data_IF_440043895020
#
_entry.id   IF_440043895020
#
_cell.length_a   1.000
_cell.length_b   1.000
_cell.length_c   1.000
_cell.angle_alpha   90.00
_cell.angle_beta   90.00
_cell.angle_gamma   90.00
#
_symmetry.space_group_name_H-M   'P 1'
#
loop_
_entity.id
_entity.type
_entity.pdbx_description
1 polymer ?
#
# COMPACT_ATOMS: atom_id res chain seq x y z
N UNK A 1 -6.94 2.82 28.09
CA UNK A 1 -6.37 3.20 26.99
C UNK A 1 -7.63 2.71 26.14
N UNK A 2 -8.36 3.82 25.68
CA UNK A 2 -9.60 3.26 24.99
C UNK A 2 -9.47 2.92 24.05
N UNK A 3 -9.98 1.54 23.53
CA UNK A 3 -10.06 0.77 22.49
C UNK A 3 -9.96 1.90 21.06
N UNK A 4 -9.58 2.18 20.44
CA UNK A 4 -9.83 3.16 18.93
C UNK A 4 -10.55 1.80 18.31
N UNK A 5 -11.77 2.56 18.16
CA UNK A 5 -12.84 1.12 17.64
C UNK A 5 -12.63 1.69 15.93
N UNK A 6 -11.41 0.81 15.50
CA UNK A 6 -10.89 0.51 14.04
C UNK A 6 -12.13 -0.38 13.03
N UNK A 7 -12.06 -0.46 11.96
CA UNK A 7 -12.82 -0.88 10.72
C UNK A 7 -12.13 -1.80 10.46
N UNK A 8 -12.28 -3.34 10.76
CA UNK A 8 -11.29 -4.17 10.65
C UNK A 8 -11.72 -5.06 9.09
N UNK A 9 -10.26 -5.15 8.38
CA UNK A 9 -10.97 -6.00 6.95
C UNK A 9 -10.04 -7.18 7.19
N UNK A 10 -10.51 -8.63 7.08
CA UNK A 10 -9.86 -9.84 7.41
C UNK A 10 -9.26 -10.41 5.85
N UNK A 11 -8.66 -10.71 5.82
CA UNK A 11 -8.27 -11.05 4.07
C UNK A 11 -7.49 -12.72 4.16
N UNK A 12 -8.04 -13.72 4.04
CA UNK A 12 -7.39 -14.51 4.09
C UNK A 12 -7.34 -15.25 2.56
N UNK A 13 -6.58 -16.34 1.98
CA UNK A 13 -6.47 -17.12 0.95
C UNK A 13 -6.39 -18.32 1.48
N UNK A 14 -7.55 -19.02 0.26
CA UNK A 14 -7.88 -20.50 0.87
C UNK A 14 -7.90 -20.78 -1.02
N UNK A 15 -7.24 -22.47 -1.25
CA UNK A 15 -7.43 -23.08 -2.31
C UNK A 15 -7.31 -21.94 -3.22
N UNK A 16 -6.62 -20.95 -3.74
CA UNK A 16 -6.99 -19.80 -4.57
C UNK A 16 -8.32 -18.96 -5.01
N UNK A 17 -8.51 -18.55 -3.59
CA UNK A 17 -9.93 -18.34 -3.41
C UNK A 17 -9.52 -16.76 -2.31
N UNK A 18 -9.98 -15.65 -2.36
CA UNK A 18 -9.85 -14.80 -1.33
C UNK A 18 -11.12 -14.82 -0.74
N UNK A 19 -10.68 -14.43 0.96
CA UNK A 19 -12.17 -14.84 1.67
C UNK A 19 -12.18 -13.13 2.44
N UNK A 20 -13.21 -12.15 2.69
CA UNK A 20 -13.53 -11.31 3.23
C UNK A 20 -14.24 -11.27 4.17
N UNK A 21 -13.56 -10.80 5.18
CA UNK A 21 -14.42 -10.63 6.94
C UNK A 21 -13.96 -8.95 6.96
N UNK A 22 -15.67 -8.71 6.86
CA UNK A 22 -15.45 -7.20 7.63
C UNK A 22 -16.09 -7.12 8.41
N UNK A 23 -15.62 -5.98 9.84
CA UNK A 23 -16.26 -5.51 10.93
C UNK A 23 -15.88 -4.63 11.37
N UNK A 24 -17.20 -3.47 11.27
CA UNK A 24 -18.01 -2.74 11.49
C UNK A 24 -17.91 -2.49 13.05
N UNK A 25 -17.32 -1.62 13.88
CA UNK A 25 -17.69 -1.63 15.47
C UNK A 25 -18.46 -0.64 15.54
N UNK A 26 -19.30 -0.12 14.82
CA UNK A 26 -20.52 0.47 14.49
C UNK A 26 -21.41 -0.32 13.97
N UNK A 27 -21.20 -1.31 13.49
CA UNK A 27 -22.57 -2.49 13.33
C UNK A 27 -22.05 -4.36 13.44
N UNK A 28 -21.83 -4.61 14.32
CA UNK A 28 -21.42 -5.82 14.94
C UNK A 28 -22.11 -7.18 14.27
N UNK A 29 -23.37 -6.58 14.01
CA UNK A 29 -23.62 -7.76 13.30
C UNK A 29 -23.23 -8.02 11.99
N UNK A 30 -22.76 -7.78 11.38
CA UNK A 30 -22.12 -7.62 9.75
C UNK A 30 -21.36 -8.31 9.47
N UNK A 31 -20.57 -9.45 10.25
CA UNK A 31 -19.31 -10.14 9.90
C UNK A 31 -19.85 -10.80 8.53
N UNK A 32 -19.23 -10.11 7.46
CA UNK A 32 -19.69 -10.90 6.12
C UNK A 32 -18.47 -12.03 5.77
N UNK A 33 -18.92 -13.10 5.17
CA UNK A 33 -17.98 -14.76 5.09
C UNK A 33 -18.28 -14.90 3.77
N UNK A 34 -18.20 -14.62 2.41
CA UNK A 34 -18.27 -15.14 1.25
C UNK A 34 -16.87 -15.56 0.91
N UNK A 35 -16.97 -16.76 0.49
CA UNK A 35 -15.94 -17.01 -0.66
C UNK A 35 -16.13 -17.77 -2.12
N UNK A 36 -15.33 -15.96 -2.50
CA UNK A 36 -15.57 -15.41 -3.75
C UNK A 36 -14.34 -16.09 -4.71
N UNK A 37 -14.15 -16.84 -5.93
CA UNK A 37 -13.18 -17.04 -6.71
C UNK A 37 -12.65 -15.70 -7.03
N UNK A 38 -11.37 -15.05 -6.39
CA UNK A 38 -10.64 -14.23 -7.54
C UNK A 38 -9.96 -14.90 -8.06
N UNK A 39 -9.97 -15.08 -9.74
CA UNK A 39 -9.30 -15.83 -10.14
C UNK A 39 -7.95 -15.47 -9.96
N UNK A 40 -6.52 -16.86 -9.80
CA UNK A 40 -5.49 -16.61 -9.68
C UNK A 40 -4.78 -15.82 -10.75
N UNK A 41 -5.39 -15.53 -12.11
CA UNK A 41 -5.05 -14.61 -12.82
C UNK A 41 -5.39 -13.05 -12.52
N UNK A 42 -6.23 -12.79 -11.61
CA UNK A 42 -6.30 -11.55 -11.80
C UNK A 42 -5.12 -10.97 -10.58
N UNK A 43 -4.80 -11.90 -9.58
CA UNK A 43 -3.28 -11.79 -8.72
C UNK A 43 -2.49 -11.24 -9.32
N UNK A 44 -1.99 -12.22 -10.41
CA UNK A 44 -0.56 -12.53 -11.35
C UNK A 44 -1.13 -11.43 -12.13
N UNK A 45 -1.91 -10.16 -12.31
CA UNK A 45 -1.87 -9.22 -13.39
C UNK A 45 -1.54 -8.07 -12.36
N UNK A 46 -2.14 -8.18 -11.03
CA UNK A 46 -1.84 -7.00 -10.27
C UNK A 46 -0.61 -7.35 -9.75
N UNK A 47 0.12 -8.20 -10.05
CA UNK A 47 1.40 -8.22 -9.59
C UNK A 47 2.34 -7.69 -10.70
N UNK A 48 2.04 -8.24 -11.98
CA UNK A 48 2.81 -7.71 -13.11
C UNK A 48 2.47 -6.04 -13.25
N UNK A 49 1.34 -5.75 -12.82
CA UNK A 49 1.38 -3.89 -12.84
C UNK A 49 2.10 -3.57 -11.76
N UNK A 50 1.99 -3.92 -10.42
CA UNK A 50 3.05 -3.68 -9.76
C UNK A 50 4.03 -3.35 -10.04
N UNK A 51 5.16 -4.43 -10.53
CA UNK A 51 5.88 -4.49 -10.84
C UNK A 51 6.86 -3.77 -11.75
N UNK A 52 5.69 -3.16 -13.04
CA UNK A 52 6.06 -2.09 -13.75
C UNK A 52 5.50 -1.13 -13.24
N UNK A 53 5.13 -0.45 -12.06
CA UNK A 53 4.85 0.53 -11.54
C UNK A 53 6.68 0.77 -10.47
N UNK A 54 6.81 -0.65 -9.91
CA UNK A 54 7.96 -0.07 -9.66
C UNK A 54 9.09 0.01 -10.39
N UNK A 55 9.22 -0.68 -11.92
CA UNK A 55 10.54 -0.19 -12.74
C UNK A 55 10.14 1.23 -12.80
N UNK A 56 9.25 1.75 -13.23
CA UNK A 56 8.67 3.04 -13.03
C UNK A 56 9.39 4.13 -11.87
N UNK A 57 9.17 3.74 -11.09
CA UNK A 57 9.67 4.24 -9.88
C UNK A 57 11.36 4.54 -10.19
N UNK A 58 11.87 3.20 -10.29
CA UNK A 58 13.54 2.74 -10.85
C UNK A 58 13.87 3.70 -11.48
N UNK A 59 13.51 3.60 -12.45
CA UNK A 59 13.80 4.90 -13.94
C UNK A 59 13.90 5.93 -13.59
N UNK A 60 12.63 7.09 -12.39
CA UNK A 60 12.82 8.00 -11.99
C UNK A 60 14.01 8.55 -11.27
N UNK A 61 13.83 7.03 -10.06
CA UNK A 61 14.95 7.75 -9.34
C UNK A 61 16.55 7.77 -9.95
N UNK A 62 16.72 7.07 -11.33
CA UNK A 62 18.11 7.14 -11.71
C UNK A 62 18.30 8.68 -12.33
N UNK A 63 16.99 8.99 -12.91
CA UNK A 63 16.82 10.16 -13.58
C UNK A 63 17.17 11.75 -12.64
N UNK A 64 16.70 11.08 -11.22
CA UNK A 64 16.94 12.09 -10.47
C UNK A 64 18.27 12.65 -10.09
N UNK A 65 18.64 10.80 -9.78
CA UNK A 65 20.08 10.97 -9.41
C UNK A 65 20.99 11.68 -10.77
N UNK A 66 21.06 11.53 -11.69
CA UNK A 66 22.09 11.85 -12.36
C UNK A 66 21.49 13.73 -12.66
N UNK A 67 20.31 14.06 -12.58
CA UNK A 67 19.94 15.65 -12.58
C UNK A 67 21.21 15.98 -11.63
N UNK A 68 21.24 16.12 -9.91
CA UNK A 68 21.75 16.25 -9.24
C UNK A 68 23.48 16.40 -9.35
N UNK A 69 24.00 15.87 -10.14
CA UNK A 69 25.40 15.27 -10.38
C UNK A 69 25.87 16.26 -11.07
N UNK A 70 25.08 17.22 -11.73
CA UNK A 70 25.38 17.89 -12.97
C UNK A 70 26.18 19.52 -12.87
N UNK A 71 27.95 19.75 -12.81
CA UNK A 71 28.07 20.75 -12.94
C UNK A 71 28.31 21.69 -13.68
N UNK A 72 27.40 22.14 -13.90
CA UNK A 72 27.18 23.09 -15.29
C UNK A 72 27.29 24.66 -14.60
N UNK A 73 27.37 25.40 -15.80
CA UNK A 73 27.52 26.83 -15.98
C UNK A 73 25.97 27.38 -15.73
N UNK A 74 25.64 28.70 -15.29
CA UNK A 74 24.17 29.01 -14.73
C UNK A 74 23.25 28.89 -15.54
N UNK A 75 23.66 29.61 -16.60
CA UNK A 75 22.21 30.05 -17.58
C UNK A 75 22.13 28.40 -18.11
N UNK A 76 23.54 27.56 -18.78
CA UNK A 76 22.99 26.01 -19.25
C UNK A 76 22.54 25.37 -18.44
N UNK A 77 22.40 25.63 -16.69
CA UNK A 77 21.84 24.75 -15.85
C UNK A 77 20.31 24.83 -15.46
N UNK A 78 20.06 26.39 -15.94
CA UNK A 78 18.49 26.85 -15.90
C UNK A 78 17.92 25.98 -17.35
N UNK A 79 18.22 26.08 -18.34
CA UNK A 79 17.64 25.33 -19.43
C UNK A 79 17.43 23.88 -19.01
N UNK A 80 18.12 22.94 -18.87
CA UNK A 80 18.80 21.43 -18.19
C UNK A 80 17.76 21.27 -17.03
N UNK A 81 17.62 22.41 -16.03
CA UNK A 81 16.47 22.13 -14.97
C UNK A 81 15.30 22.10 -15.44
N UNK A 82 14.63 22.96 -16.12
CA UNK A 82 13.38 23.02 -16.86
C UNK A 82 13.06 21.85 -17.59
N UNK A 83 13.87 21.59 -18.72
CA UNK A 83 13.91 20.71 -19.25
C UNK A 83 13.33 19.20 -18.54
N UNK A 84 14.15 19.06 -17.68
CA UNK A 84 14.52 18.19 -16.40
C UNK A 84 13.43 18.51 -15.92
N UNK A 85 12.23 19.24 -14.98
CA UNK A 85 11.90 19.51 -14.79
C UNK A 85 10.04 18.75 -15.81
N UNK A 86 10.33 19.81 -16.50
CA UNK A 86 8.96 18.93 -18.00
C UNK A 86 8.88 17.49 -18.05
N UNK A 87 10.12 16.84 -17.81
CA UNK A 87 10.79 15.22 -18.13
C UNK A 87 9.81 14.65 -16.59
N UNK A 88 10.57 15.27 -15.28
CA UNK A 88 9.82 14.97 -14.05
C UNK A 88 8.63 14.63 -14.14
N UNK A 89 7.84 16.16 -14.18
CA UNK A 89 6.30 16.25 -14.41
C UNK A 89 5.59 15.29 -14.81
N UNK A 90 6.15 14.74 -16.33
CA UNK A 90 5.26 13.85 -17.37
C UNK A 90 5.62 12.26 -16.89
N UNK A 91 6.67 12.26 -16.15
CA UNK A 91 7.05 10.73 -15.36
C UNK A 91 6.45 10.79 -14.15
N UNK A 92 5.66 11.64 -13.35
CA UNK A 92 5.16 11.67 -12.03
C UNK A 92 4.10 11.33 -12.51
N UNK A 93 3.47 11.98 -13.75
CA UNK A 93 2.05 12.05 -13.95
C UNK A 93 1.24 10.44 -14.21
N UNK A 94 2.82 9.98 -15.18
CA UNK A 94 2.07 8.74 -15.82
C UNK A 94 2.15 7.62 -14.62
N UNK A 95 3.23 7.69 -13.36
CA UNK A 95 2.99 6.87 -12.30
C UNK A 95 2.09 7.10 -11.79
N UNK A 96 1.10 8.29 -11.38
CA UNK A 96 0.15 8.64 -10.79
C UNK A 96 -0.93 7.94 -11.41
N UNK A 97 -0.86 7.96 -13.02
CA UNK A 97 -1.96 6.93 -13.62
C UNK A 97 -1.89 5.36 -13.62
N UNK A 98 -0.52 5.42 -13.43
CA UNK A 98 -0.71 3.84 -13.37
C UNK A 98 -0.85 3.28 -11.87
N UNK A 99 -0.84 3.94 -11.13
CA UNK A 99 -1.07 4.20 -9.75
C UNK A 99 -2.53 4.00 -9.02
N UNK A 100 -3.42 4.85 -10.07
CA UNK A 100 -4.65 4.79 -9.88
C UNK A 100 -4.97 3.45 -10.40
N UNK A 101 -4.49 3.11 -11.65
CA UNK A 101 -5.19 2.05 -12.69
C UNK A 101 -5.00 0.81 -11.67
N UNK A 102 -3.97 0.57 -11.02
CA UNK A 102 -3.63 -0.48 -10.00
C UNK A 102 -4.71 -0.45 -9.29
N UNK A 103 -4.44 0.34 -8.54
CA UNK A 103 -5.56 0.24 -7.16
C UNK A 103 -7.19 0.11 -7.76
N UNK A 104 -7.69 0.38 -8.55
CA UNK A 104 -8.48 0.21 -9.59
C UNK A 104 -8.73 -1.83 -9.62
N UNK A 105 -7.70 -1.81 -9.86
CA UNK A 105 -7.97 -3.31 -10.55
C UNK A 105 -7.95 -4.08 -9.38
N UNK A 106 -7.23 -3.87 -7.98
CA UNK A 106 -6.96 -4.58 -6.83
C UNK A 106 -8.66 -4.50 -5.86
N UNK A 107 -9.10 -3.18 -6.16
CA UNK A 107 -10.52 -3.00 -6.00
C UNK A 107 -11.41 -3.84 -7.02
N UNK A 108 -11.72 -3.72 -8.33
CA UNK A 108 -12.00 -4.68 -9.33
C UNK A 108 -12.09 -5.95 -8.97
N UNK A 109 -10.89 -6.40 -9.08
CA UNK A 109 -10.38 -8.17 -9.15
C UNK A 109 -10.84 -8.44 -8.06
N UNK A 110 -9.75 -8.16 -6.90
CA UNK A 110 -9.83 -8.59 -5.45
C UNK A 110 -10.73 -8.26 -4.71
N UNK A 111 -11.71 -7.37 -4.25
CA UNK A 111 -12.51 -7.54 -3.50
C UNK A 111 -14.26 -8.01 -4.18
N UNK A 112 -14.73 -8.78 -3.42
CA UNK A 112 -15.99 -9.04 -3.72
C UNK A 112 -17.15 -7.76 -4.26
N UNK A 113 -17.83 -8.20 -5.02
CA UNK A 113 -18.44 -6.99 -5.14
C UNK A 113 -19.77 -6.35 -4.09
N UNK A 114 -19.86 -7.50 -2.76
CA UNK A 114 -20.80 -7.39 -1.80
C UNK A 114 -19.90 -6.21 -1.04
N UNK A 115 -18.71 -6.96 -0.95
CA UNK A 115 -18.10 -6.09 0.23
C UNK A 115 -17.26 -4.55 -0.62
N UNK A 116 -17.34 -4.36 -1.96
CA UNK A 116 -17.29 -2.82 -2.32
C UNK A 116 -18.07 -1.93 -1.47
N UNK A 117 -19.83 -2.24 -1.75
CA UNK A 117 -20.54 -1.36 -1.21
C UNK A 117 -20.35 -0.63 0.16
N UNK A 118 -19.94 -2.08 1.15
CA UNK A 118 -19.76 -1.66 2.42
C UNK A 118 -18.40 -0.89 3.00
N UNK A 119 -17.51 -1.00 1.35
CA UNK A 119 -16.26 -0.24 1.56
C UNK A 119 -16.39 1.09 1.12
N UNK A 120 -16.85 1.17 0.61
CA UNK A 120 -17.52 2.56 0.55
C UNK A 120 -17.88 3.94 1.13
N UNK A 121 -19.04 2.68 2.47
CA UNK A 121 -19.91 3.10 3.04
C UNK A 121 -18.99 3.24 4.52
N UNK A 122 -17.63 2.73 4.49
CA UNK A 122 -17.10 3.28 5.93
C UNK A 122 -17.07 4.62 6.70
N UNK A 123 -17.59 4.53 7.47
CA UNK A 123 -17.42 6.04 8.60
C UNK A 123 -16.42 5.86 9.58
N UNK A 124 -15.37 5.13 9.64
CA UNK A 124 -14.21 5.18 10.44
C UNK A 124 -13.01 5.86 10.18
N UNK A 125 -12.58 6.63 10.81
CA UNK A 125 -10.91 6.97 10.33
C UNK A 125 -9.82 6.55 10.25
N UNK A 126 -9.94 5.38 11.16
CA UNK A 126 -8.93 4.13 11.30
C UNK A 126 -9.71 3.04 10.26
N UNK A 127 -8.68 2.27 9.79
CA UNK A 127 -9.04 0.71 8.98
C UNK A 127 -7.58 -0.01 8.77
N UNK A 128 -7.88 -1.20 9.67
CA UNK A 128 -7.54 -2.08 9.92
C UNK A 128 -7.25 -3.10 8.85
N UNK A 129 -6.15 -3.31 7.78
CA UNK A 129 -6.40 -4.86 7.03
C UNK A 129 -5.12 -5.49 7.61
N UNK A 130 -6.07 -6.71 8.20
CA UNK A 130 -5.25 -7.92 8.25
C UNK A 130 -5.59 -9.37 7.57
N UNK A 131 -4.13 -9.44 6.82
CA UNK A 131 -4.12 -10.15 5.59
C UNK A 131 -2.95 -11.13 5.78
N UNK A 132 -3.16 -12.36 4.70
CA UNK A 132 -1.99 -13.34 5.25
C UNK A 132 -1.22 -13.08 3.61
N UNK A 133 -1.65 -12.72 2.46
CA UNK A 133 -0.87 -12.27 1.05
C UNK A 133 -0.29 -10.99 1.27
N UNK A 134 0.82 -10.41 1.69
CA UNK A 134 2.17 -9.07 2.27
C UNK A 134 2.21 -8.68 0.65
N UNK A 135 1.93 -9.60 -0.55
CA UNK A 135 2.50 -8.80 -1.74
C UNK A 135 1.68 -7.92 -2.48
N UNK A 136 -0.04 -7.89 -2.01
CA UNK A 136 -0.62 -7.31 -2.60
C UNK A 136 -0.55 -5.67 -1.50
N UNK A 137 -0.60 -4.54 -2.19
CA UNK A 137 -0.72 -3.45 -1.40
C UNK A 137 -2.27 -2.83 -1.28
N UNK A 138 -2.67 -3.45 -0.45
CA UNK A 138 -4.62 -3.61 0.03
C UNK A 138 -5.03 -2.03 0.41
N UNK A 139 -3.81 -1.32 0.49
CA UNK A 139 -3.40 0.08 0.95
C UNK A 139 -3.78 1.21 0.11
N UNK A 140 -3.75 0.61 -1.53
CA UNK A 140 -3.64 1.50 -2.87
C UNK A 140 -5.04 0.80 -3.21
N UNK A 141 -6.19 -0.16 -2.51
CA UNK A 141 -7.28 -0.16 -3.12
C UNK A 141 -7.77 1.48 -3.84
N UNK A 142 -8.49 1.67 -4.38
CA UNK A 142 -9.07 2.89 -5.36
C UNK A 142 -10.50 2.57 -5.87
N UNK A 143 -11.29 2.70 -5.00
CA UNK A 143 -13.15 2.75 -4.91
C UNK A 143 -13.57 3.06 -6.34
N UNK A 144 -13.24 4.13 -6.82
CA UNK A 144 -13.50 5.31 -8.07
C UNK A 144 -13.14 6.77 -7.55
N UNK A 145 -13.32 6.92 -6.29
CA UNK A 145 -12.81 8.60 -6.16
C UNK A 145 -11.59 8.62 -5.26
N UNK A 146 -10.94 7.58 -4.54
CA UNK A 146 -9.71 8.19 -4.08
C UNK A 146 -9.38 6.86 -3.34
N UNK A 147 -7.70 6.76 -3.24
CA UNK A 147 -7.15 5.78 -2.57
C UNK A 147 -7.37 5.21 -1.13
N UNK A 148 -7.65 4.24 -0.76
CA UNK A 148 -8.13 3.66 0.96
C UNK A 148 -6.97 4.35 1.61
N UNK A 149 -5.22 4.66 1.46
CA UNK A 149 -5.05 5.07 2.65
C UNK A 149 -4.78 6.70 2.18
N UNK A 150 -5.33 7.48 1.36
CA UNK A 150 -5.72 8.75 1.54
C UNK A 150 -6.83 9.34 2.08
N UNK A 151 -8.30 8.19 2.02
CA UNK A 151 -9.48 8.07 2.43
C UNK A 151 -9.47 8.01 3.97
N UNK A 152 -8.40 6.95 4.71
CA UNK A 152 -8.10 6.56 5.92
C UNK A 152 -6.88 6.36 6.54
N UNK A 153 -6.79 6.57 7.62
CA UNK A 153 -5.33 6.12 8.19
C UNK A 153 -5.35 4.82 8.65
N UNK A 154 -4.47 3.72 7.55
CA UNK A 154 -4.90 2.12 7.00
C UNK A 154 -3.70 1.96 7.91
N UNK A 155 -3.85 0.69 8.57
CA UNK A 155 -2.76 0.08 9.36
C UNK A 155 -3.05 -1.59 8.97
N UNK A 156 -1.96 -1.93 8.35
CA UNK A 156 -1.90 -3.43 8.64
C UNK A 156 -1.68 -4.66 9.50
N UNK A 157 -1.86 -6.04 9.43
CA UNK A 157 -1.99 -6.61 10.38
C UNK A 157 -1.46 -7.74 9.62
N UNK A 158 -0.53 -8.41 9.49
CA UNK A 158 0.20 -9.67 9.21
C UNK A 158 -0.68 -11.15 9.97
N UNK A 159 -1.34 -11.75 9.52
CA UNK A 159 -1.87 -12.75 9.60
C UNK A 159 -0.58 -13.95 9.75
N UNK A 160 0.14 -14.24 10.83
CA UNK A 160 1.04 -15.56 9.99
C UNK A 160 0.45 -17.01 10.83
N UNK A 161 0.66 -17.54 10.25
CA UNK A 161 0.58 -19.20 10.40
C UNK A 161 1.33 -19.54 11.70
N UNK A 162 2.45 -19.11 11.94
CA UNK A 162 3.63 -19.34 13.11
C UNK A 162 3.03 -19.04 13.95
N UNK A 163 2.66 -19.64 15.35
CA UNK A 163 2.39 -19.47 16.49
C UNK A 163 3.73 -19.41 17.30
N UNK A 164 3.92 -18.05 17.05
CA UNK A 164 5.31 -16.97 18.18
C UNK A 164 4.78 -16.63 19.39
N UNK A 165 5.94 -17.42 19.91
CA UNK A 165 5.27 -17.78 21.51
C UNK A 165 6.04 -16.66 21.79
N UNK A 166 4.91 -15.61 22.34
CA UNK A 166 5.23 -14.17 23.05
C UNK A 166 5.96 -14.36 24.20
N UNK A 167 7.30 -13.64 24.44
CA UNK A 167 8.08 -13.49 25.15
C UNK A 167 7.71 -12.65 25.75
N UNK A 168 7.10 -12.61 26.72
CA UNK A 168 7.10 -11.67 27.74
C UNK A 168 8.23 -10.72 28.46
N UNK A 169 8.25 -9.72 27.72
CA UNK A 169 9.17 -8.40 27.90
C UNK A 169 8.40 -7.58 28.96
N UNK A 170 9.73 -7.23 30.20
CA UNK A 170 9.38 -6.80 31.48
C UNK A 170 9.21 -5.32 30.26
N UNK A 171 8.14 -4.74 30.90
CA UNK A 171 7.93 -3.82 30.72
C UNK A 171 9.25 -2.51 31.33
N UNK A 172 10.28 -1.65 30.71
CA UNK A 172 11.00 -0.90 31.41
C UNK A 172 10.27 0.48 31.12
N UNK A 173 10.40 1.27 32.55
CA UNK A 173 9.42 2.41 32.48
C UNK A 173 10.37 3.77 31.67
N UNK A 174 12.17 3.57 31.13
CA UNK A 174 12.56 4.50 30.32
C UNK A 174 12.14 3.96 29.09
N UNK A 175 12.10 4.60 28.49
CA UNK A 175 11.87 4.63 26.74
C UNK A 175 13.66 4.33 26.52
N UNK A 176 13.81 3.14 25.36
CA UNK A 176 14.89 3.17 24.83
C UNK A 176 14.66 2.88 23.41
N UNK A 177 15.39 3.30 22.44
CA UNK A 177 15.12 3.00 21.27
C UNK A 177 16.97 2.70 20.53
N UNK A 178 16.56 2.04 19.25
CA UNK A 178 17.61 1.39 18.96
C UNK A 178 18.03 1.61 17.39
N UNK A 179 18.52 2.54 17.04
CA UNK A 179 18.26 3.30 15.32
C UNK A 179 19.55 2.10 14.71
N UNK A 180 19.42 1.43 13.71
CA UNK A 180 20.19 1.35 12.58
C UNK A 180 19.80 1.76 11.44
N UNK A 181 21.23 2.30 11.00
CA UNK A 181 21.13 3.00 9.72
C UNK A 181 22.22 2.82 8.60
N UNK A 182 21.72 2.51 7.60
CA UNK A 182 22.23 2.07 6.49
C UNK A 182 23.36 1.18 6.21
N UNK A 183 23.28 -0.08 6.93
CA UNK A 183 24.30 -1.29 7.18
C UNK A 183 24.98 -1.30 6.13
N UNK A 184 24.87 -1.58 4.72
CA UNK A 184 25.56 -1.99 3.52
C UNK A 184 25.71 -1.01 2.89
N UNK A 185 26.15 -0.08 3.69
CA UNK A 185 26.33 1.84 2.98
C UNK A 185 26.18 2.45 1.61
N UNK A 186 25.08 1.31 0.98
CA UNK A 186 24.78 1.70 -0.12
C UNK A 186 23.51 3.17 -0.29
N UNK A 187 23.09 3.41 0.73
CA UNK A 187 22.39 4.61 0.93
C UNK A 187 22.68 5.90 0.78
N UNK A 188 22.72 6.87 -0.05
CA UNK A 188 23.20 8.53 -0.74
C UNK A 188 22.81 9.09 0.80
N UNK A 189 23.89 9.75 1.07
CA UNK A 189 23.82 10.82 1.87
C UNK A 189 23.25 12.15 1.85
#
# INVERSE_FOLDING_TARGET
MSSINSFEIHISRIDDHYHFIIEDPNNPITSFSEKIPVPPVSRQKILEKLKELLSQIGVFRESMKTALEGNTTREYALEILKAKIGETNSIVESMCYTMEKLGRLIFKYMVPVECRHRLCGIQSEHVIISTEDVEIPWELMHDGEEFFCLKYSVGRKIQAKVSIKRVDRPKSDKVRFLFISNPTLDLPK
#
